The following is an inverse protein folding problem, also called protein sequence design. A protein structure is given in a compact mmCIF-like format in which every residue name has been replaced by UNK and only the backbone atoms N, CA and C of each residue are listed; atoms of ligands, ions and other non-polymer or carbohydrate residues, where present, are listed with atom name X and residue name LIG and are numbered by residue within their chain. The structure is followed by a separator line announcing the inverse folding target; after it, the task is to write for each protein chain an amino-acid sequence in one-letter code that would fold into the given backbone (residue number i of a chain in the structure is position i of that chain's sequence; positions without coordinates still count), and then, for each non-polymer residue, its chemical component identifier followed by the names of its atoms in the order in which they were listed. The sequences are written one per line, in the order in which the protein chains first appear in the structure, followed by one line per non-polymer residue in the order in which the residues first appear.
data_IF_190801658584
#
_entry.id   IF_190801658584
#
_cell.length_a   1.000
_cell.length_b   1.000
_cell.length_c   1.000
_cell.angle_alpha   90.00
_cell.angle_beta   90.00
_cell.angle_gamma   90.00
#
_symmetry.space_group_name_H-M   'P 1'
#
loop_
_entity.id
_entity.type
_entity.pdbx_description
1 polymer ?
#
# COMPACT_ATOMS: atom_id res chain seq x y z
N UNK A 1 -6.17 -8.72 -0.29
CA UNK A 1 -5.05 -8.84 0.43
C UNK A 1 -6.06 -9.02 1.73
N UNK A 2 -5.33 -9.98 2.46
CA UNK A 2 -5.34 -10.08 4.18
C UNK A 2 -4.19 -9.18 4.71
N UNK A 3 -4.78 -8.53 5.82
CA UNK A 3 -3.69 -7.94 6.98
C UNK A 3 -3.91 -8.48 8.34
N UNK A 4 -3.41 -8.32 9.06
CA UNK A 4 -3.10 -8.82 10.23
C UNK A 4 -3.31 -6.89 11.10
N UNK A 5 -4.54 -6.46 11.99
CA UNK A 5 -4.77 -5.37 12.37
C UNK A 5 -3.58 -5.36 13.46
N UNK A 6 -3.08 -4.24 14.59
CA UNK A 6 -2.58 -4.20 15.77
C UNK A 6 -3.48 -4.30 16.55
N UNK A 7 -4.56 -5.29 16.33
CA UNK A 7 -5.50 -5.78 17.73
C UNK A 7 -5.66 -7.28 17.49
N UNK A 8 -4.71 -7.88 16.46
CA UNK A 8 -4.24 -9.30 15.85
C UNK A 8 -5.79 -9.66 15.04
N UNK A 9 -6.50 -8.72 14.43
CA UNK A 9 -7.72 -8.98 13.82
C UNK A 9 -7.40 -9.54 11.95
N UNK A 10 -7.52 -10.62 11.40
CA UNK A 10 -7.69 -10.71 10.20
C UNK A 10 -8.65 -9.70 9.22
N UNK A 11 -8.04 -8.77 8.49
CA UNK A 11 -8.80 -7.44 8.07
C UNK A 11 -8.61 -8.00 6.21
N UNK A 12 -9.63 -8.39 5.29
CA UNK A 12 -9.82 -8.02 4.30
C UNK A 12 -10.03 -6.74 3.89
N UNK A 13 -8.39 -6.08 3.27
CA UNK A 13 -8.53 -4.80 2.38
C UNK A 13 -9.26 -5.32 1.10
N UNK A 14 -10.08 -3.91 0.96
CA UNK A 14 -10.58 -4.04 -0.43
C UNK A 14 -10.60 -2.63 -0.59
N UNK A 15 -9.60 -3.01 -2.63
CA UNK A 15 -9.73 -1.41 -3.24
C UNK A 15 -11.04 -0.40 -3.18
N UNK A 16 -10.55 0.66 -3.50
CA UNK A 16 -9.20 1.49 -3.16
C UNK A 16 -9.43 1.75 -1.46
N UNK A 17 -8.37 1.67 -1.00
CA UNK A 17 -7.70 1.84 0.31
C UNK A 17 -6.83 3.15 0.32
N UNK A 18 -6.77 3.62 1.30
CA UNK A 18 -5.85 5.01 2.09
C UNK A 18 -3.85 4.51 2.79
N UNK A 19 -3.17 4.96 2.15
CA UNK A 19 -2.25 4.90 2.83
C UNK A 19 -1.24 5.65 3.59
N UNK A 20 -0.17 5.70 3.79
CA UNK A 20 0.30 7.22 4.28
C UNK A 20 2.42 6.57 3.82
N UNK A 21 2.46 7.80 2.97
CA UNK A 21 4.12 7.64 2.84
C UNK A 21 4.83 6.94 3.55
N UNK A 22 5.71 6.47 4.13
CA UNK A 22 6.63 6.80 5.12
C UNK A 22 8.34 7.07 4.85
N UNK A 23 8.61 6.50 3.75
CA UNK A 23 9.87 6.69 2.96
C UNK A 23 9.38 7.84 1.74
N UNK A 24 10.32 9.03 0.99
CA UNK A 24 10.57 9.79 -0.17
C UNK A 24 10.22 8.22 -0.97
N UNK A 25 9.11 7.80 -2.26
CA UNK A 25 9.46 6.99 -3.11
C UNK A 25 9.52 7.46 -4.70
N UNK A 26 10.05 7.76 -5.80
CA UNK A 26 9.74 8.10 -7.19
C UNK A 26 9.19 9.35 -7.12
N UNK A 27 8.04 9.99 -6.70
CA UNK A 27 7.12 11.34 -7.24
C UNK A 27 6.44 11.18 -5.47
N UNK A 28 6.68 10.37 -4.94
CA UNK A 28 5.73 10.60 -3.33
C UNK A 28 6.89 10.88 -2.78
N UNK A 29 6.55 11.80 -1.66
CA UNK A 29 7.04 12.35 -0.67
C UNK A 29 6.34 11.81 0.93
N UNK A 30 7.15 11.52 1.84
CA UNK A 30 7.02 10.97 2.79
C UNK A 30 5.62 12.24 4.07
N UNK A 31 5.02 11.42 4.64
CA UNK A 31 4.17 11.81 4.79
C UNK A 31 2.58 12.26 4.11
N UNK A 32 2.58 11.81 2.43
CA UNK A 32 1.43 12.31 1.85
C UNK A 32 0.39 10.75 2.01
N UNK A 33 -0.31 11.19 2.10
CA UNK A 33 -1.36 9.75 2.05
C UNK A 33 -2.39 10.29 0.82
N UNK A 34 -2.27 8.58 0.12
CA UNK A 34 -2.45 8.28 -1.14
C UNK A 34 -3.24 7.12 -1.37
N UNK A 35 -3.78 6.87 -2.23
CA UNK A 35 -5.39 5.85 -2.65
C UNK A 35 -4.70 4.97 -3.44
N UNK A 36 -4.31 3.73 -2.90
CA UNK A 36 -4.60 2.52 -3.82
C UNK A 36 -5.49 1.81 -4.62
N UNK A 37 -5.53 2.20 -5.79
CA UNK A 37 -6.41 1.44 -6.59
C UNK A 37 -6.91 0.03 -6.63
N UNK A 38 -5.16 -0.54 -7.05
CA UNK A 38 -4.81 -1.74 -7.30
C UNK A 38 -3.48 -2.45 -6.52
N UNK A 39 -3.58 -3.73 -5.98
CA UNK A 39 -2.82 -4.51 -5.25
C UNK A 39 -2.67 -5.60 -6.44
N UNK A 40 -0.90 -5.73 -6.82
CA UNK A 40 -0.35 -6.57 -7.47
C UNK A 40 0.58 -7.20 -7.37
N UNK A 41 1.37 -7.96 -7.50
CA UNK A 41 2.76 -9.06 -7.34
C UNK A 41 3.28 -9.66 -8.77
N UNK A 42 4.80 -8.83 -8.14
CA UNK A 42 5.18 -9.31 -9.38
C UNK A 42 6.07 -10.49 -9.73
N UNK A 43 7.00 -10.89 -10.58
CA UNK A 43 6.96 -12.56 -11.33
C UNK A 43 8.03 -13.30 -9.87
N UNK A 44 9.05 -11.93 -8.88
CA UNK A 44 9.86 -12.39 -8.23
C UNK A 44 8.30 -12.12 -6.78
N UNK A 45 7.37 -12.32 -6.92
CA UNK A 45 6.19 -12.65 -5.80
C UNK A 45 6.26 -11.57 -4.51
N UNK A 46 6.89 -9.95 -5.17
CA UNK A 46 6.88 -8.82 -4.24
C UNK A 46 5.17 -7.95 -4.71
N UNK A 47 4.67 -7.36 -3.48
CA UNK A 47 3.58 -6.79 -3.15
C UNK A 47 3.71 -5.56 -4.15
N UNK A 48 3.18 -5.04 -4.75
CA UNK A 48 3.28 -3.50 -5.29
C UNK A 48 1.70 -2.53 -5.11
N UNK A 49 2.02 -1.69 -4.82
CA UNK A 49 0.49 -1.20 -4.82
C UNK A 49 0.47 -0.01 -6.31
N UNK A 50 -0.42 -0.14 -6.84
CA UNK A 50 -0.89 0.69 -7.45
C UNK A 50 -1.49 1.89 -7.29
N UNK A 51 -0.95 3.17 -7.34
CA UNK A 51 -1.29 4.73 -6.76
C UNK A 51 -0.97 5.23 -8.63
N UNK A 52 -2.43 6.28 -8.82
CA UNK A 52 -2.39 6.88 -10.08
C UNK A 52 -1.83 6.49 -10.98
N UNK A 53 -1.98 4.88 -11.59
CA UNK A 53 -1.59 4.34 -12.44
C UNK A 53 0.30 3.76 -12.40
N UNK A 54 0.99 4.06 -11.14
CA UNK A 54 2.20 4.05 -10.90
C UNK A 54 2.53 2.89 -10.06
N UNK A 55 3.37 1.60 -9.96
CA UNK A 55 3.43 0.76 -9.11
C UNK A 55 4.71 1.11 -8.53
N UNK A 56 4.23 1.12 -6.62
CA UNK A 56 5.51 1.00 -5.63
C UNK A 56 5.33 0.03 -4.71
N UNK A 57 6.75 -0.36 -4.34
CA UNK A 57 6.35 -1.33 -3.53
C UNK A 57 5.80 -1.34 -2.18
N UNK A 58 4.95 -1.91 -2.00
CA UNK A 58 4.28 -1.83 -0.10
C UNK A 58 5.27 -1.42 0.91
N UNK A 59 6.19 -2.09 0.75
CA UNK A 59 6.98 -1.50 2.05
C UNK A 59 7.24 -0.19 2.19
N UNK A 60 7.08 0.73 1.08
CA UNK A 60 7.36 2.68 1.37
C UNK A 60 5.86 3.31 2.44
N UNK A 61 5.01 2.45 2.80
CA UNK A 61 3.27 2.56 3.02
C UNK A 61 3.10 2.60 4.52
N UNK A 62 2.83 2.93 4.63
CA UNK A 62 1.53 2.18 6.16
C UNK A 62 0.13 2.58 5.70
N UNK A 63 -0.68 1.54 6.32
CA UNK A 63 -1.79 1.29 5.92
C UNK A 63 -2.84 1.71 6.91
N UNK A 64 -3.67 2.80 6.56
CA UNK A 64 -4.61 3.96 7.36
C UNK A 64 -6.19 2.86 7.43
N UNK A 65 -5.84 1.96 9.12
CA UNK A 65 -7.06 1.14 9.28
C UNK A 65 -7.38 1.60 10.14
#
# INVERSE_FOLDING_TARGET
MYVVTWNNRLLRLKCPFRVEVITNVGLLLKGEIVLVTEIRVTREIKTVYIIEMNAYYYYHFDILI
#
